data_IF_754656337075
#
_entry.id   IF_754656337075
#
_cell.length_a   1.000
_cell.length_b   1.000
_cell.length_c   1.000
_cell.angle_alpha   90.00
_cell.angle_beta   90.00
_cell.angle_gamma   90.00
#
_symmetry.space_group_name_H-M   'P 1'
#
loop_
_entity.id
_entity.type
_entity.pdbx_description
1 polymer ?
#
# COMPACT_ATOMS: atom_id res chain seq x y z
N UNK A 1 13.60 6.52 -24.93
CA UNK A 1 11.52 7.08 -24.60
C UNK A 1 11.06 6.26 -24.81
N UNK A 2 10.12 5.73 -23.48
CA UNK A 2 9.41 4.29 -23.51
C UNK A 2 8.04 5.13 -23.82
N UNK A 3 7.37 4.44 -24.70
CA UNK A 3 6.03 4.79 -24.66
C UNK A 3 4.86 4.57 -23.52
N UNK A 4 4.01 4.76 -23.15
CA UNK A 4 3.19 4.53 -22.47
C UNK A 4 1.97 4.38 -22.46
N UNK A 5 1.58 5.71 -23.21
CA UNK A 5 0.32 6.12 -23.61
C UNK A 5 0.52 6.27 -25.18
N UNK A 6 -0.04 5.67 -25.77
CA UNK A 6 -0.61 6.70 -27.51
C UNK A 6 -1.98 5.89 -27.63
N UNK A 7 -2.61 6.91 -27.95
CA UNK A 7 -3.95 6.79 -28.91
C UNK A 7 -3.97 8.18 -29.81
N UNK A 8 -4.87 8.45 -30.42
CA UNK A 8 -5.00 9.77 -31.39
C UNK A 8 -5.05 11.18 -30.63
N UNK A 9 -5.15 10.77 -29.65
CA UNK A 9 -5.62 12.66 -28.71
C UNK A 9 -4.90 12.58 -27.72
N UNK A 10 -3.56 11.42 -27.29
CA UNK A 10 -2.78 11.40 -25.98
C UNK A 10 -1.78 10.53 -26.32
N UNK A 11 -0.55 11.07 -26.09
CA UNK A 11 0.41 10.24 -26.19
C UNK A 11 1.07 10.73 -24.13
N UNK A 12 1.56 9.51 -23.82
CA UNK A 12 2.32 10.04 -22.50
C UNK A 12 3.68 9.26 -23.05
N UNK A 13 5.24 9.67 -22.70
CA UNK A 13 5.96 8.85 -22.97
C UNK A 13 7.27 9.26 -21.71
N UNK A 14 7.62 8.38 -21.45
CA UNK A 14 8.87 8.65 -20.45
C UNK A 14 10.63 8.49 -21.10
N UNK A 15 10.89 9.59 -20.29
CA UNK A 15 12.37 9.42 -20.65
C UNK A 15 13.33 9.36 -19.69
N UNK A 16 13.74 7.94 -19.68
CA UNK A 16 14.66 7.18 -18.60
C UNK A 16 15.31 8.32 -18.14
N UNK A 17 16.92 8.98 -18.70
CA UNK A 17 17.84 9.53 -18.68
C UNK A 17 17.08 10.68 -17.39
N UNK A 18 16.19 11.42 -18.34
CA UNK A 18 15.78 12.50 -17.48
C UNK A 18 14.34 12.23 -16.23
N UNK A 19 14.20 10.89 -15.93
CA UNK A 19 13.29 10.33 -14.60
C UNK A 19 11.96 11.31 -15.16
N UNK A 20 11.42 11.61 -16.20
CA UNK A 20 10.54 12.34 -16.40
C UNK A 20 9.36 11.61 -17.73
N UNK A 21 8.18 12.03 -17.28
CA UNK A 21 6.96 11.85 -17.76
C UNK A 21 6.55 12.79 -19.24
N UNK A 22 6.01 12.98 -20.05
CA UNK A 22 5.49 13.99 -21.19
C UNK A 22 4.91 13.72 -21.58
N UNK A 23 3.62 14.83 -21.81
CA UNK A 23 2.30 14.36 -22.73
C UNK A 23 1.82 15.39 -23.18
N UNK A 24 1.69 14.61 -24.37
CA UNK A 24 1.26 15.09 -25.87
C UNK A 24 -0.35 15.40 -26.64
N UNK A 25 -0.76 15.94 -27.38
CA UNK A 25 -1.69 15.99 -28.04
C UNK A 25 -3.24 16.09 -27.30
N UNK A 26 -4.26 16.29 -28.02
CA UNK A 26 -5.28 17.27 -27.59
C UNK A 26 -6.15 17.18 -26.17
N UNK A 27 -5.81 16.16 -25.31
CA UNK A 27 -5.89 15.78 -23.93
C UNK A 27 -4.71 15.59 -22.75
N UNK A 28 -3.96 16.18 -23.36
CA UNK A 28 -2.81 15.75 -22.55
C UNK A 28 -2.74 17.01 -21.06
N UNK A 29 -3.75 18.11 -21.21
CA UNK A 29 -4.00 18.65 -20.38
C UNK A 29 -5.10 17.89 -18.95
N UNK A 30 -5.50 16.98 -19.70
CA UNK A 30 -5.84 15.93 -19.10
C UNK A 30 -5.07 15.05 -17.39
N UNK A 31 -4.09 14.78 -17.95
CA UNK A 31 -3.14 14.21 -17.09
C UNK A 31 -1.81 14.91 -16.99
N UNK A 32 -1.46 16.40 -17.06
CA UNK A 32 -0.95 17.66 -16.82
C UNK A 32 -0.64 17.40 -15.04
N UNK A 33 -1.89 17.49 -14.51
CA UNK A 33 -1.60 17.80 -13.04
C UNK A 33 -0.50 16.53 -12.59
N UNK A 34 -1.32 15.30 -12.89
CA UNK A 34 -0.53 14.02 -12.47
C UNK A 34 0.89 14.27 -13.08
N UNK A 35 1.03 14.66 -13.91
CA UNK A 35 2.16 14.45 -14.44
C UNK A 35 3.48 15.26 -14.00
N UNK A 36 2.76 16.60 -13.91
CA UNK A 36 3.91 17.53 -13.24
C UNK A 36 4.03 17.30 -11.87
N UNK A 37 2.99 16.55 -11.13
CA UNK A 37 3.31 16.23 -9.76
C UNK A 37 4.27 14.78 -9.89
N UNK A 38 3.61 13.75 -10.90
CA UNK A 38 5.04 12.70 -10.90
C UNK A 38 6.41 13.37 -10.95
N UNK A 39 6.63 13.86 -12.15
CA UNK A 39 8.30 14.43 -12.04
C UNK A 39 8.56 15.55 -11.39
N UNK A 40 7.73 16.27 -10.71
CA UNK A 40 8.28 16.61 -9.27
C UNK A 40 8.64 15.91 -8.38
N UNK A 41 8.25 15.10 -8.08
CA UNK A 41 8.39 13.69 -7.19
C UNK A 41 10.04 13.01 -7.51
N UNK A 42 10.15 12.73 -9.09
CA UNK A 42 11.43 12.22 -9.64
C UNK A 42 11.83 12.94 -9.51
N UNK A 43 12.28 14.17 -9.72
CA UNK A 43 13.14 15.04 -9.50
C UNK A 43 14.46 15.38 -8.44
N UNK A 44 13.05 15.13 -7.26
CA UNK A 44 13.09 15.59 -5.91
C UNK A 44 13.21 14.57 -4.81
N UNK A 45 13.24 13.45 -5.16
CA UNK A 45 13.22 12.15 -4.40
C UNK A 45 13.89 11.05 -5.60
N UNK A 46 14.69 10.20 -4.33
CA UNK A 46 15.21 9.18 -4.82
C UNK A 46 14.26 7.97 -4.97
N UNK A 47 14.48 6.75 -5.97
CA UNK A 47 13.37 6.26 -6.39
C UNK A 47 13.46 4.88 -5.47
N UNK A 48 12.50 3.95 -5.29
CA UNK A 48 12.37 3.07 -3.93
C UNK A 48 14.06 1.88 -4.60
N UNK A 49 13.73 1.55 -5.99
CA UNK A 49 14.62 1.23 -7.27
C UNK A 49 14.33 1.54 -8.51
N UNK A 50 15.78 1.54 -8.78
CA UNK A 50 16.37 1.61 -10.38
C UNK A 50 16.10 0.35 -10.97
N UNK A 51 15.64 -0.68 -11.87
CA UNK A 51 15.95 -1.32 -12.49
C UNK A 51 16.13 -1.23 -14.19
N UNK A 52 16.38 -2.33 -14.86
CA UNK A 52 16.87 -2.66 -16.25
C UNK A 52 16.24 -1.74 -16.49
N UNK A 53 14.68 -2.04 -16.90
CA UNK A 53 13.61 -2.18 -17.49
C UNK A 53 12.57 -0.95 -17.14
N UNK A 54 12.54 -0.81 -15.79
CA UNK A 54 11.77 0.47 -15.41
C UNK A 54 12.56 1.10 -14.00
N UNK A 55 11.43 1.76 -13.62
CA UNK A 55 12.23 2.54 -11.84
C UNK A 55 10.50 2.21 -11.07
N UNK A 56 11.35 1.96 -10.11
CA UNK A 56 10.01 1.87 -8.82
C UNK A 56 10.57 3.26 -7.90
N UNK A 57 9.37 4.24 -8.41
CA UNK A 57 9.13 5.67 -7.41
C UNK A 57 8.40 5.70 -5.93
N UNK A 58 8.28 4.70 -5.71
CA UNK A 58 7.45 4.05 -4.43
C UNK A 58 7.18 2.70 -4.71
N UNK A 59 7.21 1.79 -3.49
CA UNK A 59 6.91 0.66 -3.50
C UNK A 59 4.98 0.52 -3.68
N UNK A 60 4.23 1.61 -2.99
CA UNK A 60 3.11 1.56 -2.96
C UNK A 60 2.74 2.30 -4.65
N UNK A 61 3.59 2.38 -5.56
CA UNK A 61 3.20 2.97 -6.79
C UNK A 61 3.65 1.93 -7.94
N UNK A 62 3.29 1.35 -9.01
CA UNK A 62 3.63 0.87 -9.83
C UNK A 62 4.78 1.26 -10.73
N UNK A 63 5.55 0.55 -11.49
CA UNK A 63 6.65 0.33 -11.69
C UNK A 63 6.14 1.77 -13.23
N UNK A 64 7.67 2.72 -13.15
CA UNK A 64 7.69 3.16 -14.91
C UNK A 64 8.80 3.36 -15.71
N UNK A 65 8.52 2.91 -16.72
CA UNK A 65 6.93 2.64 -17.48
C UNK A 65 6.38 1.24 -16.97
N UNK A 66 5.10 0.60 -17.09
CA UNK A 66 4.53 -0.60 -16.81
C UNK A 66 2.98 -0.24 -17.01
N UNK A 67 2.37 -1.39 -17.63
CA UNK A 67 1.09 -1.06 -17.72
C UNK A 67 -0.16 -0.58 -16.52
N UNK A 68 0.26 -1.51 -15.46
CA UNK A 68 -0.16 -0.96 -14.44
C UNK A 68 -0.03 0.82 -13.69
N UNK A 69 0.87 1.35 -14.07
CA UNK A 69 1.14 2.73 -14.35
C UNK A 69 0.76 3.52 -15.53
N UNK A 70 0.67 2.94 -16.22
CA UNK A 70 -0.50 3.62 -17.76
C UNK A 70 -1.75 3.71 -17.06
N UNK A 71 -2.26 2.54 -16.25
CA UNK A 71 -3.78 2.36 -15.90
C UNK A 71 -4.13 3.67 -14.42
N UNK A 72 -3.08 3.38 -13.46
CA UNK A 72 -2.75 4.83 -12.85
C UNK A 72 -2.73 6.06 -13.42
N UNK A 73 -2.00 6.39 -14.39
CA UNK A 73 -2.37 7.41 -15.46
C UNK A 73 -3.71 7.77 -15.83
N UNK A 74 -4.68 6.84 -16.33
CA UNK A 74 -5.84 6.91 -16.94
C UNK A 74 -7.20 7.08 -15.63
N UNK A 75 -6.90 6.83 -14.22
CA UNK A 75 -7.34 6.44 -13.56
C UNK A 75 -7.29 8.15 -12.97
N UNK A 76 -6.18 8.91 -12.72
CA UNK A 76 -6.44 10.13 -12.43
C UNK A 76 -7.01 10.83 -13.59
N UNK A 77 -7.23 10.79 -14.75
CA UNK A 77 -7.86 10.91 -15.91
C UNK A 77 -9.14 11.08 -15.58
N UNK A 78 -9.43 9.85 -15.15
CA UNK A 78 -11.10 9.67 -14.72
C UNK A 78 -11.62 10.19 -14.01
N UNK A 79 -10.78 10.08 -12.63
CA UNK A 79 -10.88 10.67 -11.48
C UNK A 79 -11.07 12.78 -11.21
N UNK A 80 -10.38 13.05 -12.50
CA UNK A 80 -10.36 14.81 -12.60
C UNK A 80 -11.78 14.71 -13.62
N UNK A 81 -12.39 14.07 -14.17
CA UNK A 81 -14.10 14.30 -15.19
C UNK A 81 -15.21 13.35 -14.11
N UNK A 82 -14.68 13.42 -13.08
CA UNK A 82 -16.12 13.16 -11.64
C UNK A 82 -16.03 11.48 -12.02
N UNK A 83 -15.48 10.31 -12.54
CA UNK A 83 -15.34 9.42 -12.73
C UNK A 83 -14.76 8.39 -11.82
N UNK A 84 -14.79 8.18 -10.39
CA UNK A 84 -14.19 7.65 -9.45
C UNK A 84 -13.72 6.00 -10.14
N UNK A 85 -12.43 5.72 -9.22
CA UNK A 85 -11.93 4.45 -9.72
C UNK A 85 -11.46 4.07 -8.80
N UNK A 86 -11.60 2.67 -7.94
CA UNK A 86 -10.29 2.48 -6.81
C UNK A 86 -9.34 2.12 -7.94
N UNK A 87 -8.40 2.91 -7.52
CA UNK A 87 -7.01 2.30 -8.01
C UNK A 87 -6.01 1.36 -7.00
N UNK A 88 -6.39 1.22 -5.87
CA UNK A 88 -5.84 0.25 -4.85
C UNK A 88 -7.15 -0.53 -4.63
N UNK A 89 -7.69 -1.95 -4.32
CA UNK A 89 -8.05 -3.08 -3.76
C UNK A 89 -7.16 -3.64 -2.50
N UNK A 90 -7.37 -3.17 -1.31
CA UNK A 90 -7.06 -4.41 -0.06
C UNK A 90 -8.00 -5.92 0.10
N UNK A 91 -7.61 -6.59 0.41
CA UNK A 91 -8.32 -7.84 0.48
C UNK A 91 -7.29 -8.82 1.90
N UNK A 92 -8.61 -8.93 2.80
CA UNK A 92 -8.07 -9.59 4.08
C UNK A 92 -8.33 -11.20 3.84
N UNK A 93 -7.70 -11.53 3.41
CA UNK A 93 -7.33 -12.98 3.26
C UNK A 93 -7.58 -14.40 3.81
N UNK A 94 -7.29 -14.11 4.95
CA UNK A 94 -7.73 -14.81 6.52
C UNK A 94 -7.57 -14.39 7.60
N UNK A 95 -8.00 -14.98 8.29
CA UNK A 95 -7.99 -14.48 9.99
C UNK A 95 -6.89 -15.13 10.36
N UNK A 96 -6.10 -16.54 10.22
CA UNK A 96 -5.38 -16.94 10.54
C UNK A 96 -3.91 -16.11 10.68
N UNK A 97 -3.19 -16.29 11.57
CA UNK A 97 -2.03 -15.47 12.02
C UNK A 97 -1.74 -16.06 13.21
N UNK A 98 -0.42 -15.97 13.39
CA UNK A 98 0.69 -16.73 14.37
C UNK A 98 0.66 -15.14 15.77
N UNK A 99 0.71 -14.06 14.75
CA UNK A 99 1.05 -13.09 15.62
C UNK A 99 -0.60 -12.95 16.61
N UNK A 100 -0.49 -11.96 18.08
CA UNK A 100 -1.78 -11.78 18.70
C UNK A 100 -1.76 -10.18 18.75
N UNK A 101 -1.27 -9.08 18.06
CA UNK A 101 -1.36 -8.44 18.14
C UNK A 101 -2.15 -7.37 18.95
N UNK A 102 -2.12 -6.89 19.64
CA UNK A 102 -3.36 -5.82 20.43
C UNK A 102 -3.60 -4.70 19.96
N UNK A 103 -3.50 -4.78 18.54
CA UNK A 103 -4.08 -3.86 17.50
C UNK A 103 -5.32 -4.37 16.25
N UNK A 104 -5.10 -5.51 16.79
CA UNK A 104 -5.86 -6.57 15.40
C UNK A 104 -7.20 -6.29 14.96
N UNK A 105 -7.76 -5.92 14.01
CA UNK A 105 -9.16 -5.80 14.13
C UNK A 105 -9.82 -7.38 13.54
N UNK A 106 -9.08 -7.89 13.32
CA UNK A 106 -10.06 -9.33 12.18
C UNK A 106 -10.16 -10.59 12.75
N UNK A 107 -9.30 -10.26 14.25
CA UNK A 107 -8.89 -11.56 15.07
C UNK A 107 -10.21 -12.41 15.04
N UNK A 108 -11.54 -11.69 15.27
CA UNK A 108 -12.23 -12.69 16.19
C UNK A 108 -13.50 -12.20 14.90
N UNK A 109 -14.81 -13.52 14.38
CA UNK A 109 -15.57 -13.40 13.66
C UNK A 109 -16.20 -14.67 13.01
N UNK A 110 -17.31 -14.75 12.08
CA UNK A 110 -17.02 -15.97 11.47
C UNK A 110 -17.31 -16.09 9.99
N UNK A 111 -16.73 -16.57 9.12
CA UNK A 111 -16.69 -16.82 7.63
C UNK A 111 -15.39 -16.03 7.20
N UNK A 112 -14.73 -16.64 5.96
CA UNK A 112 -14.18 -15.97 5.94
C UNK A 112 -14.35 -16.32 4.11
N UNK A 113 -13.50 -15.34 3.39
CA UNK A 113 -13.65 -15.56 1.37
C UNK A 113 -12.86 -16.80 0.88
N UNK A 114 -14.03 -17.73 0.39
CA UNK A 114 -13.43 -19.22 -0.69
C UNK A 114 -12.62 -18.33 -1.73
N UNK A 115 -11.82 -19.30 -2.20
CA UNK A 115 -11.10 -19.27 -3.06
C UNK A 115 -11.32 -18.33 -4.14
N UNK A 116 -13.08 -19.11 -4.77
CA UNK A 116 -13.11 -18.49 -5.89
C UNK A 116 -13.76 -17.15 -6.06
N UNK A 117 -14.48 -16.76 -4.58
CA UNK A 117 -14.74 -15.27 -4.11
C UNK A 117 -13.87 -14.15 -4.36
N UNK A 118 -12.58 -14.82 -3.72
CA UNK A 118 -11.43 -13.72 -4.34
C UNK A 118 -11.10 -13.52 -5.13
N UNK A 119 -10.85 -14.71 -6.11
CA UNK A 119 -10.60 -14.58 -7.72
C UNK A 119 -11.45 -13.94 -8.16
N UNK A 120 -13.02 -13.75 -7.92
CA UNK A 120 -14.07 -13.20 -8.08
C UNK A 120 -13.99 -11.78 -8.37
N UNK A 121 -13.06 -10.74 -6.81
CA UNK A 121 -13.01 -9.91 -6.13
C UNK A 121 -11.37 -9.27 -7.55
N UNK A 122 -10.62 -9.76 -7.25
CA UNK A 122 -9.28 -9.59 -8.34
C UNK A 122 -10.01 -9.25 -9.46
N UNK A 123 -10.67 -10.32 -9.99
CA UNK A 123 -11.01 -9.90 -11.56
C UNK A 123 -12.06 -8.98 -11.60
N UNK A 124 -13.26 -8.48 -10.82
CA UNK A 124 -13.85 -7.43 -11.09
C UNK A 124 -12.91 -5.79 -10.26
N UNK A 125 -11.94 -6.04 -9.84
CA UNK A 125 -11.39 -5.09 -9.39
C UNK A 125 -10.50 -4.43 -10.63
N UNK A 126 -10.15 -5.57 -11.64
CA UNK A 126 -8.88 -5.38 -12.30
C UNK A 126 -9.86 -4.83 -13.54
N UNK A 127 -11.30 -5.29 -13.88
CA UNK A 127 -12.49 -4.43 -15.03
C UNK A 127 -12.42 -3.00 -14.35
N UNK A 128 -12.80 -2.81 -12.70
CA UNK A 128 -13.03 -1.58 -12.55
C UNK A 128 -11.58 -0.86 -13.24
N UNK A 129 -10.58 -1.23 -13.14
CA UNK A 129 -9.55 -0.30 -13.34
C UNK A 129 -8.68 0.06 -11.88
N UNK A 130 -8.37 -1.51 -11.61
CA UNK A 130 -7.61 -1.33 -10.16
C UNK A 130 -6.47 -1.66 -10.41
N UNK A 131 -5.02 -0.67 -10.13
CA UNK A 131 -3.77 -1.20 -10.88
C UNK A 131 -2.78 -1.17 -9.47
N UNK A 132 -3.56 -1.50 -8.92
CA UNK A 132 -2.97 -2.25 -7.09
C UNK A 132 -3.69 -3.05 -6.64
N UNK A 133 -2.97 -4.70 -6.21
CA UNK A 133 -3.91 -5.54 -5.39
C UNK A 133 -3.18 -5.58 -4.05
N UNK A 134 -3.30 -5.62 -2.64
CA UNK A 134 -2.57 -5.90 -1.84
C UNK A 134 -3.64 -7.00 -0.70
N UNK A 135 -2.73 -8.00 -0.50
CA UNK A 135 -3.49 -8.88 0.33
C UNK A 135 -2.70 -8.80 1.62
N UNK A 136 -3.78 -8.70 2.45
CA UNK A 136 -3.02 -7.86 3.87
C UNK A 136 -4.48 -8.70 4.67
N UNK A 137 -4.27 -8.78 6.40
CA UNK A 137 -4.69 -8.74 7.34
C UNK A 137 -4.43 -10.16 7.15
N UNK A 138 -4.34 -10.69 8.60
CA UNK A 138 -3.78 -11.89 9.08
C UNK A 138 -2.27 -12.58 8.98
N UNK A 139 -1.87 -13.84 8.65
CA UNK A 139 -1.28 -13.99 7.41
C UNK A 139 -0.90 -14.49 6.21
N UNK A 140 -1.02 -13.58 5.52
CA UNK A 140 -1.28 -14.50 4.04
C UNK A 140 -0.82 -15.38 3.86
N UNK A 141 0.66 -15.59 4.39
CA UNK A 141 1.30 -17.00 4.10
C UNK A 141 1.12 -18.22 4.89
N UNK A 142 -0.02 -18.06 5.92
CA UNK A 142 -0.96 -19.25 5.90
C UNK A 142 -2.01 -19.71 5.47
N UNK A 143 -2.19 -19.24 4.02
CA UNK A 143 -3.27 -19.49 3.50
C UNK A 143 -2.58 -20.16 2.53
N UNK A 144 -3.74 -22.03 1.97
CA UNK A 144 -2.76 -22.66 1.32
C UNK A 144 -2.77 -22.50 -0.39
N UNK A 145 -3.60 -21.66 -0.81
CA UNK A 145 -3.81 -21.08 -2.13
C UNK A 145 -3.13 -20.01 -2.59
N UNK A 146 -2.53 -18.69 -1.72
CA UNK A 146 -1.55 -17.53 -1.82
C UNK A 146 -1.26 -17.53 -2.80
N UNK A 147 -0.37 -18.26 -3.26
CA UNK A 147 0.61 -18.12 -4.20
C UNK A 147 -0.24 -18.02 -5.86
N UNK A 148 -1.57 -18.91 -5.84
CA UNK A 148 -2.26 -18.68 -6.79
C UNK A 148 -3.56 -17.64 -7.09
N UNK A 149 -3.20 -16.97 -5.71
CA UNK A 149 -4.10 -15.64 -6.02
C UNK A 149 -3.23 -14.42 -6.12
N UNK A 150 -2.31 -14.96 -5.88
CA UNK A 150 -0.96 -13.74 -6.58
C UNK A 150 -0.84 -13.81 -8.02
N UNK A 151 -0.80 -14.78 -8.30
CA UNK A 151 -0.57 -15.52 -9.79
C UNK A 151 -1.98 -14.93 -10.92
N UNK A 152 -2.83 -15.30 -10.14
CA UNK A 152 -4.34 -14.79 -10.93
C UNK A 152 -4.23 -13.09 -11.49
N UNK A 153 -3.41 -12.40 -10.59
CA UNK A 153 -3.48 -11.00 -10.97
C UNK A 153 -2.37 -10.59 -12.48
N UNK A 154 -3.33 -10.44 -13.24
CA UNK A 154 -3.06 -9.76 -14.95
C UNK A 154 -1.71 -8.47 -14.49
N UNK A 155 -0.56 -8.86 -14.79
CA UNK A 155 0.74 -7.61 -14.18
C UNK A 155 0.69 -7.18 -15.59
N UNK A 156 -0.11 -6.97 -16.39
CA UNK A 156 -0.47 -5.81 -17.30
C UNK A 156 -1.29 -4.74 -16.88
N UNK A 157 -1.94 -5.27 -15.90
CA UNK A 157 -3.17 -3.88 -15.16
C UNK A 157 -2.60 -3.95 -14.08
N UNK A 158 -2.09 -4.79 -13.00
CA UNK A 158 -2.01 -4.30 -11.36
C UNK A 158 -0.66 -5.37 -11.09
N UNK A 159 -0.33 -4.34 -9.97
CA UNK A 159 0.99 -5.19 -9.40
C UNK A 159 0.39 -5.21 -8.30
N UNK A 160 0.61 -6.31 -7.55
CA UNK A 160 0.77 -7.08 -6.13
C UNK A 160 1.20 -6.81 -4.99
N UNK A 161 0.92 -6.66 -3.78
CA UNK A 161 1.79 -6.43 -2.81
C UNK A 161 1.05 -7.39 -1.71
N UNK A 162 2.09 -7.60 -0.96
CA UNK A 162 1.69 -8.81 0.23
C UNK A 162 2.00 -8.49 1.53
N UNK A 163 1.15 -7.90 2.46
CA UNK A 163 1.60 -7.60 4.09
C UNK A 163 2.00 -9.18 4.55
N UNK A 164 2.76 -9.06 5.78
CA UNK A 164 2.60 -10.54 6.72
C UNK A 164 3.77 -9.69 7.90
N UNK A 165 3.42 -10.49 8.94
CA UNK A 165 4.15 -10.73 10.33
C UNK A 165 5.54 -11.16 10.01
N UNK A 166 5.88 -12.04 8.97
CA UNK A 166 7.26 -12.69 8.72
C UNK A 166 7.14 -13.79 9.38
N UNK A 167 6.29 -14.50 10.54
CA UNK A 167 6.80 -15.26 11.32
C UNK A 167 7.02 -16.97 10.22
N UNK A 168 6.24 -17.18 9.29
CA UNK A 168 5.82 -18.13 8.61
C UNK A 168 6.35 -17.91 7.28
N UNK A 169 7.76 -16.92 6.93
CA UNK A 169 8.39 -16.99 6.05
C UNK A 169 9.23 -18.32 5.46
N UNK A 170 9.46 -18.59 5.08
CA UNK A 170 10.83 -19.63 4.20
C UNK A 170 11.47 -19.41 2.73
N UNK A 171 12.59 -19.82 2.44
CA UNK A 171 12.97 -20.07 1.29
C UNK A 171 12.15 -20.31 -0.14
N UNK A 172 11.44 -21.03 0.18
CA UNK A 172 10.13 -21.94 -0.21
C UNK A 172 9.24 -21.07 -0.72
N UNK A 173 8.60 -20.10 0.32
CA UNK A 173 7.54 -19.98 0.18
C UNK A 173 8.17 -17.67 -0.51
N UNK A 174 9.35 -17.70 -0.68
CA UNK A 174 9.24 -16.52 -0.97
C UNK A 174 10.26 -16.94 -2.45
N UNK A 175 10.38 -17.87 -2.87
CA UNK A 175 10.84 -18.92 -4.35
C UNK A 175 9.53 -18.66 -4.75
N UNK A 176 8.40 -19.42 -4.08
CA UNK A 176 6.83 -19.20 -4.70
C UNK A 176 6.27 -18.09 -5.19
N UNK A 177 6.43 -17.37 -3.89
CA UNK A 177 5.92 -15.69 -4.30
C UNK A 177 6.63 -15.28 -5.58
N UNK A 178 7.65 -15.23 -5.68
CA UNK A 178 8.59 -14.80 -6.85
C UNK A 178 8.61 -15.00 -7.95
N UNK A 179 7.92 -16.69 -7.78
CA UNK A 179 7.25 -17.17 -9.31
C UNK A 179 6.50 -17.07 -9.27
N UNK A 180 5.17 -16.57 -8.80
CA UNK A 180 3.81 -16.16 -8.73
C UNK A 180 3.38 -14.55 -9.50
N UNK A 181 4.70 -14.02 -9.37
CA UNK A 181 5.06 -12.55 -9.82
C UNK A 181 4.64 -11.41 -8.73
N UNK A 182 4.83 -11.70 -7.21
CA UNK A 182 4.83 -11.19 -6.55
C UNK A 182 5.63 -9.64 -6.35
N UNK A 183 5.07 -8.64 -6.82
CA UNK A 183 5.63 -7.41 -6.68
C UNK A 183 6.18 -6.87 -5.89
N UNK A 184 5.57 -6.52 -4.62
CA UNK A 184 6.32 -6.26 -3.31
C UNK A 184 6.07 -6.99 -1.86
N UNK A 185 7.00 -7.56 -1.04
CA UNK A 185 6.61 -8.12 -0.13
C UNK A 185 6.68 -7.22 1.23
N UNK A 186 6.21 -6.89 2.14
CA UNK A 186 5.87 -5.93 3.12
C UNK A 186 5.82 -6.35 4.46
N UNK A 187 6.79 -6.07 5.39
CA UNK A 187 7.15 -6.54 6.19
C UNK A 187 7.07 -6.13 7.77
N UNK A 188 5.90 -6.12 8.42
CA UNK A 188 6.19 -4.69 9.55
C UNK A 188 7.20 -4.98 10.62
N UNK A 189 7.97 -4.07 11.08
CA UNK A 189 9.12 -4.09 11.88
C UNK A 189 8.69 -2.56 12.76
N UNK A 190 8.31 -2.84 14.00
CA UNK A 190 7.74 -1.73 15.51
C UNK A 190 9.02 -1.48 16.09
N UNK A 191 9.72 -1.54 16.35
CA UNK A 191 10.94 -1.27 16.40
C UNK A 191 12.11 -1.94 16.42
N UNK A 192 13.09 -1.40 16.27
CA UNK A 192 14.87 -2.21 16.87
C UNK A 192 15.09 -2.65 18.04
N UNK A 193 14.44 -2.59 18.89
CA UNK A 193 14.40 -3.70 20.43
C UNK A 193 13.66 -4.73 19.89
N UNK A 194 14.49 -5.79 20.27
CA UNK A 194 13.16 -7.12 20.06
C UNK A 194 12.48 -7.02 21.01
N UNK A 195 12.77 -6.63 22.16
CA UNK A 195 11.80 -7.27 23.45
C UNK A 195 10.66 -6.14 23.28
N UNK A 196 10.46 -4.58 22.27
CA UNK A 196 9.49 -3.59 22.03
C UNK A 196 8.52 -4.48 20.76
N UNK A 197 9.34 -4.53 19.74
CA UNK A 197 8.77 -5.47 18.79
C UNK A 197 7.82 -7.00 18.99
N UNK A 198 8.88 -7.80 19.90
CA UNK A 198 7.69 -8.65 20.35
C UNK A 198 6.50 -8.68 21.06
N UNK A 199 6.65 -7.47 21.84
CA UNK A 199 5.94 -7.07 22.72
C UNK A 199 4.52 -6.87 21.48
N UNK A 200 4.73 -5.96 20.72
CA UNK A 200 3.67 -5.43 19.46
C UNK A 200 3.23 -6.49 18.90
N UNK A 201 3.67 -7.57 18.93
CA UNK A 201 3.10 -8.55 18.07
C UNK A 201 2.75 -9.50 18.87
N UNK A 202 2.67 -9.88 20.56
CA UNK A 202 2.11 -10.86 21.65
C UNK A 202 3.07 -12.00 21.00
N UNK A 203 4.32 -12.37 21.03
CA UNK A 203 4.97 -13.64 20.44
C UNK A 203 6.59 -12.99 20.36
N UNK A 204 6.89 -14.08 21.89
CA UNK A 204 8.75 -13.90 21.51
C UNK A 204 9.24 -14.57 20.45
N UNK A 205 10.65 -13.88 19.95
CA UNK A 205 11.04 -13.88 18.72
C UNK A 205 10.47 -13.61 17.71
N UNK A 206 9.63 -13.02 17.69
CA UNK A 206 8.69 -12.10 16.32
C UNK A 206 9.90 -11.09 15.82
N UNK A 207 10.75 -10.49 16.97
CA UNK A 207 11.86 -9.74 15.42
C UNK A 207 12.36 -10.62 14.57
N UNK A 208 13.22 -11.66 15.27
CA UNK A 208 14.24 -12.18 14.68
C UNK A 208 13.87 -12.51 13.36
N UNK A 209 12.11 -13.29 13.78
CA UNK A 209 12.09 -13.79 12.56
C UNK A 209 10.98 -12.65 11.68
N UNK A 210 11.00 -11.79 11.93
CA UNK A 210 10.55 -10.41 10.77
C UNK A 210 12.11 -10.30 9.59
N UNK A 211 12.75 -10.27 10.95
CA UNK A 211 14.11 -9.74 10.25
C UNK A 211 14.59 -10.89 9.25
N UNK A 212 14.85 -12.08 9.53
CA UNK A 212 15.19 -13.28 8.84
C UNK A 212 14.07 -13.71 7.46
N UNK A 213 13.05 -13.34 7.82
CA UNK A 213 11.64 -13.13 6.64
C UNK A 213 12.54 -11.79 5.54
N UNK A 214 12.38 -11.07 6.15
CA UNK A 214 13.39 -9.71 5.35
C UNK A 214 14.52 -10.27 4.36
N UNK A 215 14.90 -10.68 5.10
CA UNK A 215 16.48 -11.19 4.58
C UNK A 215 16.52 -12.62 3.40
N UNK A 216 16.02 -13.71 3.89
CA UNK A 216 15.27 -14.74 2.79
C UNK A 216 14.47 -14.22 1.45
N UNK A 217 13.42 -13.32 1.80
CA UNK A 217 12.83 -12.26 0.44
C UNK A 217 13.72 -11.71 -0.38
N UNK A 218 14.91 -10.89 0.35
CA UNK A 218 16.07 -10.10 -0.40
C UNK A 218 16.64 -10.70 -1.10
N UNK A 219 17.38 -11.91 -0.80
CA UNK A 219 18.25 -13.05 -1.18
C UNK A 219 17.52 -14.09 -2.13
N UNK A 220 16.03 -14.16 -2.12
CA UNK A 220 15.38 -14.74 -3.31
C UNK A 220 15.15 -13.62 -4.51
N UNK A 221 15.43 -12.51 -4.65
CA UNK A 221 15.10 -11.30 -5.36
C UNK A 221 13.75 -10.75 -5.10
N UNK A 222 13.10 -10.92 -4.06
CA UNK A 222 11.87 -10.00 -4.09
C UNK A 222 12.33 -8.54 -4.00
N UNK A 223 11.22 -7.82 -4.30
CA UNK A 223 11.26 -6.39 -3.46
C UNK A 223 10.72 -6.37 -2.21
N UNK A 224 11.30 -5.44 -1.07
CA UNK A 224 10.81 -5.67 -0.18
C UNK A 224 10.65 -3.93 0.68
N UNK A 225 9.61 -3.94 1.52
CA UNK A 225 9.21 -2.86 2.36
C UNK A 225 9.09 -2.91 3.64
N UNK A 226 10.03 -2.74 4.52
CA UNK A 226 9.45 -2.21 6.00
C UNK A 226 8.76 -1.51 6.17
N UNK A 227 7.66 -1.66 7.27
CA UNK A 227 6.68 -1.00 7.30
C UNK A 227 6.43 -1.31 9.19
N UNK A 228 5.97 0.07 9.80
CA UNK A 228 5.62 0.88 10.53
C UNK A 228 4.95 1.14 11.00
N UNK A 229 3.84 0.81 12.29
CA UNK A 229 3.43 2.44 12.82
C UNK A 229 3.93 3.00 13.59
N UNK A 230 3.20 4.50 13.89
CA UNK A 230 4.12 5.35 14.89
C UNK A 230 2.95 6.25 15.21
N UNK A 231 2.39 6.22 16.98
CA UNK A 231 2.51 6.58 17.36
C UNK A 231 2.90 7.93 18.10
N UNK A 232 2.32 8.20 18.82
CA UNK A 232 2.42 9.79 19.55
C UNK A 232 3.95 9.31 20.35
N UNK A 233 4.88 10.35 20.76
CA UNK A 233 5.80 10.01 21.31
C UNK A 233 6.96 9.14 20.73
N UNK A 234 6.44 8.31 19.50
CA UNK A 234 7.05 7.55 19.01
C UNK A 234 8.40 8.05 17.59
N UNK A 235 7.80 8.97 17.37
CA UNK A 235 8.22 9.69 15.99
C UNK A 235 10.20 9.34 16.22
N UNK A 236 10.76 9.57 16.86
CA UNK A 236 12.09 9.67 16.87
C UNK A 236 12.57 8.33 16.45
N UNK A 237 11.62 7.06 16.54
CA UNK A 237 12.29 5.85 16.67
C UNK A 237 11.96 5.66 14.62
N UNK A 238 11.32 6.50 13.97
CA UNK A 238 11.98 6.72 12.60
C UNK A 238 13.37 6.49 12.41
N UNK A 239 14.19 7.13 12.87
CA UNK A 239 15.45 7.34 12.76
C UNK A 239 15.85 5.77 12.89
N UNK A 240 16.20 5.15 14.39
CA UNK A 240 16.65 4.22 14.27
C UNK A 240 16.28 3.04 13.11
N UNK A 241 14.87 2.61 12.67
CA UNK A 241 14.17 1.93 11.79
C UNK A 241 14.88 2.18 10.54
N UNK A 242 15.05 3.53 10.26
CA UNK A 242 15.85 3.71 8.74
C UNK A 242 17.11 3.09 8.63
N UNK A 243 18.07 3.29 9.86
CA UNK A 243 19.04 2.79 9.83
C UNK A 243 19.35 1.04 9.66
N UNK A 244 18.51 0.39 10.63
CA UNK A 244 17.83 -0.47 10.29
C UNK A 244 17.87 -1.67 9.08
N UNK A 245 16.70 -0.14 8.26
CA UNK A 245 16.02 -0.70 7.22
C UNK A 245 17.82 -0.51 5.88
N UNK A 246 18.30 0.42 6.40
CA UNK A 246 19.87 0.78 5.71
C UNK A 246 20.63 -0.27 5.67
N UNK A 247 20.94 -1.12 6.68
CA UNK A 247 21.41 -2.31 7.00
C UNK A 247 21.02 -3.55 6.36
N UNK A 248 19.84 -3.67 6.25
CA UNK A 248 19.06 -4.86 5.79
C UNK A 248 18.93 -4.71 3.95
N UNK A 249 18.85 -3.52 3.67
CA UNK A 249 18.81 -3.22 2.09
C UNK A 249 17.68 -3.68 1.34
N UNK A 250 16.66 -3.27 2.44
CA UNK A 250 15.02 -2.83 1.61
C UNK A 250 14.98 -1.92 0.84
N UNK A 251 14.16 -1.90 0.30
CA UNK A 251 13.75 -0.68 -1.05
C UNK A 251 13.23 0.57 -0.62
N UNK A 252 12.04 0.20 0.36
CA UNK A 252 11.70 1.25 1.61
C UNK A 252 10.99 1.26 2.64
N UNK A 253 11.31 2.18 3.52
CA UNK A 253 10.70 1.75 4.75
C UNK A 253 9.48 2.90 5.04
N UNK A 254 8.55 2.19 5.19
CA UNK A 254 7.05 2.60 5.13
C UNK A 254 6.51 2.89 6.61
N UNK A 255 6.04 4.24 6.91
CA UNK A 255 6.02 4.94 8.02
C UNK A 255 4.20 5.15 8.08
N UNK A 256 3.41 4.78 8.84
CA UNK A 256 1.86 4.81 9.00
C UNK A 256 1.69 5.39 10.29
N UNK A 257 1.23 6.28 10.40
CA UNK A 257 0.14 6.68 11.66
C UNK A 257 -0.62 5.86 12.12
N UNK A 258 0.29 5.44 13.19
CA UNK A 258 -0.80 3.98 14.45
C UNK A 258 -2.39 4.48 14.54
N UNK A 259 -3.04 3.91 14.64
CA UNK A 259 -4.25 3.88 14.89
C UNK A 259 -4.45 4.30 16.80
N UNK A 260 -4.89 5.32 17.21
CA UNK A 260 -4.54 5.61 19.15
C UNK A 260 -5.35 4.80 19.62
N UNK A 261 -5.34 4.15 20.70
CA UNK A 261 -6.44 3.99 21.83
C UNK A 261 -7.34 4.35 22.99
N UNK A 262 -5.78 5.86 23.06
CA UNK A 262 -6.63 6.85 23.47
C UNK A 262 -6.02 7.99 23.04
N UNK A 263 -6.64 9.07 23.80
CA UNK A 263 -6.31 10.64 23.12
C UNK A 263 -4.95 10.33 22.90
N UNK A 264 -3.92 10.46 24.06
CA UNK A 264 -2.43 10.91 24.40
C UNK A 264 -1.77 9.68 23.40
N UNK A 265 -1.86 8.75 22.86
CA UNK A 265 -1.90 7.88 22.00
C UNK A 265 -1.53 9.05 20.15
N UNK A 266 -2.83 10.04 19.86
CA UNK A 266 -3.19 10.57 18.80
C UNK A 266 -1.34 11.30 18.17
N UNK A 267 -0.91 11.28 17.62
CA UNK A 267 0.00 12.26 16.89
C UNK A 267 -0.26 13.75 16.79
N UNK A 268 0.73 14.39 17.56
CA UNK A 268 0.07 16.07 17.81
C UNK A 268 0.40 16.76 16.00
N UNK A 269 -0.07 17.42 15.88
CA UNK A 269 0.56 18.50 14.61
C UNK A 269 2.35 18.64 14.63
N UNK A 270 3.01 18.84 15.77
CA UNK A 270 4.61 18.86 15.85
C UNK A 270 5.01 17.73 14.95
N UNK A 271 4.59 16.37 15.74
CA UNK A 271 4.81 14.93 15.47
C UNK A 271 5.00 14.91 14.07
N UNK A 272 3.50 15.17 13.13
CA UNK A 272 2.97 15.38 11.93
C UNK A 272 3.83 16.36 10.76
N UNK A 273 4.68 17.34 11.46
CA UNK A 273 5.66 18.02 10.96
C UNK A 273 7.07 17.65 10.69
N UNK A 274 7.00 16.92 12.14
CA UNK A 274 8.45 15.98 11.73
C UNK A 274 8.76 14.71 11.52
N UNK A 275 7.74 14.09 11.40
CA UNK A 275 7.62 12.66 9.92
C UNK A 275 7.67 13.80 8.56
N UNK A 276 7.09 14.46 8.40
CA UNK A 276 7.01 15.07 6.95
C UNK A 276 8.83 15.94 6.64
N UNK A 277 9.26 16.22 7.80
CA UNK A 277 11.32 16.75 7.49
C UNK A 277 12.18 15.44 7.23
N UNK A 278 11.56 14.50 7.98
CA UNK A 278 12.62 13.42 8.17
C UNK A 278 11.84 12.67 6.76
N UNK A 279 10.44 12.39 6.19
CA UNK A 279 10.10 12.44 4.55
C UNK A 279 11.45 13.06 3.81
N UNK A 280 11.24 14.51 3.49
CA UNK A 280 11.48 15.05 2.49
C UNK A 280 13.39 15.26 3.20
N UNK A 281 14.00 15.17 4.37
CA UNK A 281 15.60 15.21 4.21
C UNK A 281 16.03 13.54 3.70
N UNK A 282 15.02 12.36 4.51
CA UNK A 282 15.56 10.93 3.39
C UNK A 282 15.67 11.26 2.05
N UNK A 283 14.71 11.25 1.61
CA UNK A 283 14.35 11.21 -0.15
C UNK A 283 15.05 12.12 -0.69
N UNK A 284 15.70 13.40 -0.53
CA UNK A 284 16.28 13.88 -0.98
C UNK A 284 17.73 14.01 -0.91
N UNK A 285 17.97 13.14 0.00
CA UNK A 285 19.76 12.56 -0.16
C UNK A 285 19.75 10.95 -0.46
N UNK A 286 21.32 11.14 -1.27
CA UNK A 286 21.25 9.53 -1.64
C UNK A 286 21.92 8.56 -1.02
N UNK A 287 21.40 7.27 -1.53
CA UNK A 287 22.09 5.89 -0.76
C UNK A 287 20.64 5.70 0.53
N UNK A 288 20.84 4.39 0.85
CA UNK A 288 19.57 4.12 1.61
C UNK A 288 18.48 3.73 1.06
N UNK A 289 17.43 3.03 2.10
CA UNK A 289 15.87 2.89 1.13
C UNK A 289 15.02 4.36 1.21
N UNK A 290 14.48 4.11 0.39
CA UNK A 290 13.36 5.54 0.40
C UNK A 290 12.76 5.57 1.50
N UNK A 291 11.99 6.54 2.19
CA UNK A 291 10.99 6.49 2.95
C UNK A 291 9.41 7.22 2.41
N UNK A 292 8.65 5.91 2.67
CA UNK A 292 7.04 6.50 2.62
C UNK A 292 7.06 7.12 4.09
N UNK A 293 5.84 7.95 3.77
CA UNK A 293 5.14 8.43 4.89
C UNK A 293 3.61 8.70 5.06
N UNK A 294 2.56 8.46 5.41
CA UNK A 294 1.45 8.42 5.40
C UNK A 294 0.79 9.88 5.42
N UNK A 295 0.80 10.29 6.22
CA UNK A 295 1.09 11.64 7.05
C UNK A 295 1.50 12.51 5.74
N UNK A 296 2.23 12.48 5.12
CA UNK A 296 2.54 12.82 3.80
C UNK A 296 1.45 13.14 2.77
N UNK A 297 1.76 11.73 2.28
CA UNK A 297 1.21 11.61 1.17
C UNK A 297 -0.70 11.22 1.08
N UNK A 298 -0.98 11.00 2.29
CA UNK A 298 -2.08 11.07 2.43
C UNK A 298 -2.74 12.83 3.12
N UNK A 299 -1.72 13.06 3.89
CA UNK A 299 -2.00 14.36 4.43
C UNK A 299 -1.50 15.75 3.93
N UNK A 300 -1.06 15.30 2.68
CA UNK A 300 -0.77 16.63 1.96
C UNK A 300 -0.91 16.39 0.53
N UNK A 301 -0.58 15.13 -0.14
CA UNK A 301 -0.30 15.16 -1.45
C UNK A 301 -1.71 14.52 -2.00
N UNK A 302 -2.20 13.37 -1.82
CA UNK A 302 -3.61 13.32 -2.34
C UNK A 302 -4.74 13.52 -1.60
N UNK A 303 -5.10 14.00 -0.21
CA UNK A 303 -5.92 13.61 0.31
C UNK A 303 -5.77 11.98 0.90
N UNK A 304 -6.72 11.86 2.05
CA UNK A 304 -7.35 10.36 2.43
C UNK A 304 -7.98 9.63 0.89
N UNK A 305 -7.46 8.45 0.68
CA UNK A 305 -7.59 7.66 -0.30
C UNK A 305 -8.96 7.41 0.08
N UNK A 306 -9.27 6.56 1.38
CA UNK A 306 -10.66 5.88 1.40
C UNK A 306 -11.44 6.50 0.77
N UNK A 307 -12.25 5.56 0.08
CA UNK A 307 -13.77 5.53 -0.51
C UNK A 307 -13.23 6.11 -1.71
N UNK A 308 -12.25 7.07 -2.20
CA UNK A 308 -12.11 7.89 -3.32
C UNK A 308 -11.06 6.91 -4.22
N UNK A 309 -9.73 6.53 -3.78
CA UNK A 309 -8.93 5.40 -4.66
C UNK A 309 -8.50 4.41 -3.57
N UNK A 310 -8.84 4.50 -2.87
CA UNK A 310 -8.96 2.74 -2.06
C UNK A 310 -10.06 2.20 -1.54
N UNK A 311 -10.73 1.41 -1.83
CA UNK A 311 -11.20 -0.08 -1.75
C UNK A 311 -10.85 -1.46 -0.88
N UNK A 312 -11.22 -1.58 0.35
CA UNK A 312 -10.81 -2.56 0.99
C UNK A 312 -12.35 -3.51 1.21
N UNK A 313 -11.11 -4.75 0.64
CA UNK A 313 -12.80 -5.67 1.26
C UNK A 313 -12.68 -6.61 2.40
N UNK A 314 -13.02 -6.74 3.78
CA UNK A 314 -13.23 -7.40 4.62
C UNK A 314 -13.15 -8.96 4.35
N UNK A 315 -12.64 -9.84 5.02
CA UNK A 315 -12.09 -11.48 5.14
C UNK A 315 -13.52 -12.28 5.01
N UNK A 316 -14.79 -11.46 5.64
CA UNK A 316 -16.33 -11.96 5.95
C UNK A 316 -16.89 -11.47 4.58
N UNK A 317 -16.26 -10.63 3.32
CA UNK A 317 -16.60 -9.97 2.20
C UNK A 317 -17.50 -8.94 2.16
N UNK A 318 -17.50 -7.84 3.22
CA UNK A 318 -17.52 -6.81 3.82
C UNK A 318 -16.64 -5.99 2.80
N UNK A 319 -17.40 -4.60 2.26
CA UNK A 319 -17.04 -3.54 1.60
C UNK A 319 -16.53 -2.21 2.20
N UNK A 320 -15.45 -1.80 2.36
CA UNK A 320 -15.11 -0.68 3.42
C UNK A 320 -14.12 0.64 2.38
N UNK A 321 -14.06 1.39 3.07
CA UNK A 321 -13.34 2.74 2.17
C UNK A 321 -12.09 2.27 2.76
N UNK A 322 -11.58 1.95 3.76
CA UNK A 322 -9.80 1.36 3.95
C UNK A 322 -9.86 0.82 4.99
N UNK A 323 -8.41 -0.17 5.05
CA UNK A 323 -8.63 -1.05 6.80
C UNK A 323 -8.85 -0.77 8.04
N UNK A 324 -8.75 0.85 7.92
CA UNK A 324 -8.62 0.96 9.75
C UNK A 324 -10.25 1.38 9.76
N UNK A 325 -11.67 1.70 8.70
CA UNK A 325 -12.43 2.14 8.79
C UNK A 325 -13.49 0.53 8.98
N UNK A 326 -13.98 0.63 9.71
CA UNK A 326 -14.88 -0.88 9.96
C UNK A 326 -16.15 -0.86 9.68
N UNK A 327 -16.85 0.08 9.34
CA UNK A 327 -18.28 0.14 8.59
C UNK A 327 -18.39 -0.54 7.09
N UNK A 328 -18.70 -1.17 7.24
CA UNK A 328 -18.96 -1.94 5.89
C UNK A 328 -20.50 -1.62 5.14
N UNK A 329 -20.41 -0.79 4.05
CA UNK A 329 -21.50 -0.55 2.89
C UNK A 329 -22.21 -1.42 2.12
N UNK A 330 -21.43 -2.28 2.29
CA UNK A 330 -21.99 -3.34 1.10
C UNK A 330 -21.15 -4.57 1.38
N UNK A 331 -21.70 -6.04 0.73
CA UNK A 331 -21.01 -7.06 0.47
C UNK A 331 -21.52 -7.63 -0.70
N UNK A 332 -19.20 -8.57 -1.05
CA UNK A 332 -19.03 -8.66 -2.38
C UNK A 332 -20.11 -10.14 -2.47
N UNK A 333 -20.61 -10.98 -1.44
CA UNK A 333 -21.77 -11.66 -1.79
C UNK A 333 -23.37 -11.74 -2.27
N UNK A 334 -23.43 -10.75 -1.96
CA UNK A 334 -25.09 -9.59 -2.07
C UNK A 334 -24.72 -8.84 -3.60
N UNK A 335 -23.21 -8.29 -3.92
CA UNK A 335 -23.41 -7.55 -4.92
C UNK A 335 -21.88 -7.77 -5.63
N UNK A 336 -22.12 -7.08 -6.49
CA UNK A 336 -21.28 -7.50 -7.98
C UNK A 336 -20.11 -5.84 -6.80
N UNK A 337 -18.58 -5.66 -7.15
CA UNK A 337 -17.88 -4.86 -6.56
C UNK A 337 -17.94 -3.42 -6.95
N UNK A 338 -18.41 -3.70 -8.21
CA UNK A 338 -18.78 -2.27 -9.21
C UNK A 338 -20.19 -1.27 -8.36
N UNK A 339 -20.60 -2.06 -8.08
CA UNK A 339 -21.95 -1.66 -7.09
C UNK A 339 -21.93 -1.63 -5.64
N UNK A 340 -21.01 -2.53 -5.38
CA UNK A 340 -20.32 -2.12 -3.56
C UNK A 340 -19.61 -0.73 -3.44
N UNK A 341 -18.47 -0.25 -4.61
CA UNK A 341 -18.21 0.81 -4.72
C UNK A 341 -19.07 1.95 -5.35
N UNK A 342 -20.03 1.91 -6.11
CA UNK A 342 -20.89 2.80 -6.17
C UNK A 342 -21.83 3.25 -4.88
N UNK A 343 -21.79 2.42 -3.76
CA UNK A 343 -22.45 2.25 -2.80
C UNK A 343 -21.55 3.30 -1.70
N UNK A 344 -20.96 2.83 -1.87
CA UNK A 344 -19.45 3.57 -0.98
C UNK A 344 -19.46 5.25 -1.40
N UNK A 345 -19.04 5.41 -2.83
CA UNK A 345 -19.53 7.24 -3.51
C UNK A 345 -20.58 7.85 -2.80
N UNK A 346 -21.64 6.90 -2.71
CA UNK A 346 -22.96 7.58 -2.62
C UNK A 346 -23.49 7.82 -1.30
N UNK A 347 -22.17 7.29 -0.45
CA UNK A 347 -22.56 7.86 0.88
C UNK A 347 -22.54 9.07 1.70
N UNK A 348 -21.30 9.49 0.89
CA UNK A 348 -21.00 11.06 0.85
C UNK A 348 -20.18 11.20 2.15
N UNK A 349 -19.66 9.80 2.55
CA UNK A 349 -18.83 9.98 3.24
C UNK A 349 -17.26 10.06 3.38
N UNK A 350 -16.68 10.30 2.13
CA UNK A 350 -15.74 10.37 1.45
C UNK A 350 -15.38 11.11 0.53
N UNK A 351 -16.48 12.36 0.15
CA UNK A 351 -16.91 13.32 -0.65
C UNK A 351 -15.81 14.69 0.08
N UNK A 352 -15.36 15.01 -0.99
CA UNK A 352 -13.72 16.02 -0.78
C UNK A 352 -12.93 16.23 -0.54
N UNK A 353 -11.67 17.05 -0.23
CA UNK A 353 -10.44 16.42 0.13
C UNK A 353 -10.31 16.97 1.68
N UNK A 354 -10.02 15.60 2.03
CA UNK A 354 -9.68 15.41 3.84
C UNK A 354 -8.57 15.30 3.91
N UNK A 355 -7.74 15.87 4.52
CA UNK A 355 -6.55 15.88 4.86
C UNK A 355 -6.05 15.34 6.39
N UNK A 356 -6.63 14.83 6.88
CA UNK A 356 -6.92 14.22 8.45
C UNK A 356 -6.93 12.72 8.21
N UNK A 357 -6.93 12.04 8.93
CA UNK A 357 -7.23 10.51 8.94
C UNK A 357 -8.41 10.17 9.68
N UNK A 358 -9.59 9.97 9.48
CA UNK A 358 -10.97 10.23 10.09
C UNK A 358 -10.53 8.61 11.15
N UNK A 359 -9.89 7.80 11.11
CA UNK A 359 -9.74 6.48 11.81
C UNK A 359 -8.85 7.53 13.00
N UNK A 360 -8.24 8.39 13.23
CA UNK A 360 -7.35 9.32 14.35
C UNK A 360 -8.64 9.40 15.40
N UNK A 361 -9.70 9.41 15.31
CA UNK A 361 -10.76 9.72 15.80
C UNK A 361 -11.79 8.83 16.67
N UNK A 362 -11.79 7.55 15.96
CA UNK A 362 -12.47 6.22 16.14
C UNK A 362 -12.45 5.43 17.58
N UNK A 363 -10.73 6.26 18.59
CA UNK A 363 -11.25 5.58 19.36
C UNK A 363 -11.66 5.80 20.74
N UNK A 364 -13.07 6.93 20.74
CA UNK A 364 -13.97 7.44 21.58
C UNK A 364 -15.04 6.23 21.39
N UNK A 365 -14.97 5.21 20.36
CA UNK A 365 -16.27 4.11 19.86
C UNK A 365 -15.64 3.20 20.49
N UNK A 366 -14.77 2.73 21.50
CA UNK A 366 -14.43 1.79 21.68
C UNK A 366 -14.83 1.41 23.38
N UNK A 367 -15.19 2.31 24.19
CA UNK A 367 -16.24 2.02 25.40
C UNK A 367 -17.33 1.84 25.69
#
# INVERSE_FOLDING_TARGET
>A
MTQLIKTAALSVDFERDAMSLKAHGALASMVQPVIKMANQRLAEEKPAQVRLKDVVASTWLPPIPSGPFKRLLLNEAHIAIGRPVPQTVSIEVTRQCKAKCGHCLIKEGEGELSHDEILRVIDEALEMGACIITFTEGDPLLREDIFELVRHVDSEKAVVNLFTPGLEMTVEKAVKLREAGLYNLIVGVYSTSPEVHDSVRGVAGAFDKAIDAIKIALNTGLMVTMSCHVLSGQVDRILDLYKLATELGVQELSVWEGIPKTAQERLTQIEREKIIDIYRKINSTAGGPRLFANTYFEGQLLGCMAGRRWMHIGVDGGVRGCPYLQESLANIRECHLRDAWKALRRSGKFDGLVCTCPAQSLFSSRI
#
